data_IF_882889568356
#
_entry.id   IF_882889568356
#
_cell.length_a   1.000
_cell.length_b   1.000
_cell.length_c   1.000
_cell.angle_alpha   90.00
_cell.angle_beta   90.00
_cell.angle_gamma   90.00
#
_symmetry.space_group_name_H-M   'P 1'
#
loop_
_entity.id
_entity.type
_entity.pdbx_description
1 polymer ?
#
# COMPACT_ATOMS: atom_id res chain seq x y z
N UNK A 1 -25.63 -3.05 -7.61
CA UNK A 1 -25.04 -1.64 -7.05
C UNK A 1 -25.17 -1.12 -5.33
N UNK A 2 -24.25 -0.52 -4.85
CA UNK A 2 -24.32 -0.60 -3.62
C UNK A 2 -25.54 0.10 -3.60
N UNK A 3 -26.27 0.42 -1.82
CA UNK A 3 -27.19 1.27 -1.53
C UNK A 3 -26.83 2.35 -0.52
N UNK A 4 -27.69 3.28 -0.14
CA UNK A 4 -27.74 4.22 0.95
C UNK A 4 -27.55 3.65 2.04
N UNK A 5 -27.61 2.68 2.44
CA UNK A 5 -28.08 1.72 3.80
C UNK A 5 -26.38 1.07 3.73
N UNK A 6 -26.10 0.51 3.08
CA UNK A 6 -24.46 -0.15 2.82
C UNK A 6 -23.58 1.07 3.02
N UNK A 7 -23.94 2.50 2.63
CA UNK A 7 -22.67 3.49 3.04
C UNK A 7 -23.45 3.93 4.01
N UNK A 8 -24.26 4.10 5.12
CA UNK A 8 -24.36 4.34 6.15
C UNK A 8 -23.75 3.53 7.32
N UNK A 9 -23.38 2.33 7.04
CA UNK A 9 -22.55 1.02 7.69
C UNK A 9 -21.33 1.24 7.79
N UNK A 10 -20.97 2.36 6.89
CA UNK A 10 -19.42 1.77 5.84
C UNK A 10 -18.01 2.43 6.98
N UNK A 11 -17.39 1.73 7.17
CA UNK A 11 -16.39 2.17 7.80
C UNK A 11 -16.41 1.25 9.50
N UNK A 12 -15.08 1.87 10.31
CA UNK A 12 -15.43 1.12 11.53
C UNK A 12 -15.86 1.87 12.42
N UNK A 13 -16.54 2.65 13.00
CA UNK A 13 -16.97 3.78 13.41
C UNK A 13 -15.76 4.60 13.93
N UNK A 14 -15.99 5.25 15.32
CA UNK A 14 -14.42 6.11 16.04
C UNK A 14 -13.80 4.79 16.53
N UNK A 15 -12.05 5.90 16.08
CA UNK A 15 -11.06 5.27 16.45
C UNK A 15 -10.65 5.03 17.50
N UNK A 16 -9.56 4.22 18.49
CA UNK A 16 -9.55 4.07 19.77
C UNK A 16 -8.18 4.35 19.85
N UNK A 17 -7.79 4.60 21.21
CA UNK A 17 -6.23 4.53 21.76
C UNK A 17 -4.90 3.48 21.41
N UNK A 18 -6.05 2.49 20.34
CA UNK A 18 -5.05 1.74 19.95
C UNK A 18 -4.64 2.41 18.56
N UNK A 19 -5.51 3.21 17.89
CA UNK A 19 -4.44 3.53 16.17
C UNK A 19 -3.79 4.88 16.67
N UNK A 20 -4.17 5.60 18.13
CA UNK A 20 -3.23 6.72 18.37
C UNK A 20 -1.59 5.72 18.81
N UNK A 21 -1.78 5.49 19.15
CA UNK A 21 -0.31 4.42 19.34
C UNK A 21 0.41 4.32 18.46
N UNK A 22 -0.40 3.69 16.97
CA UNK A 22 0.13 2.63 15.77
C UNK A 22 0.53 4.48 15.41
N UNK A 23 -0.15 5.19 15.60
CA UNK A 23 0.45 6.70 14.55
C UNK A 23 1.41 7.28 15.42
N UNK A 24 1.71 7.13 16.57
CA UNK A 24 3.11 7.13 17.28
C UNK A 24 4.04 6.52 16.80
N UNK A 25 3.59 4.80 17.01
CA UNK A 25 4.52 3.91 16.69
C UNK A 25 5.33 4.28 14.96
N UNK A 26 4.22 4.82 14.10
CA UNK A 26 4.34 4.85 12.58
C UNK A 26 5.87 6.60 12.51
N UNK A 27 5.10 7.41 12.82
CA UNK A 27 5.67 8.86 13.40
C UNK A 27 7.14 8.35 13.86
N UNK A 28 7.59 7.56 14.89
CA UNK A 28 8.85 7.31 14.80
C UNK A 28 9.63 6.61 14.50
N UNK A 29 9.19 5.29 14.25
CA UNK A 29 9.56 4.74 13.08
C UNK A 29 10.52 5.21 11.74
N UNK A 30 9.52 5.82 11.20
CA UNK A 30 9.76 6.74 9.87
C UNK A 30 10.05 8.41 10.42
N UNK A 31 10.37 9.39 10.88
CA UNK A 31 10.81 10.32 11.41
C UNK A 31 11.48 10.98 10.63
N UNK A 32 12.60 10.06 10.08
CA UNK A 32 13.82 10.46 9.21
C UNK A 32 13.63 10.25 8.11
N UNK A 33 12.90 9.50 7.71
CA UNK A 33 12.73 8.78 6.68
C UNK A 33 11.92 9.82 4.95
N UNK A 34 12.52 9.90 4.17
CA UNK A 34 11.49 10.38 3.06
C UNK A 34 11.34 9.97 1.75
N UNK A 35 10.60 10.00 1.49
CA UNK A 35 9.80 9.39 0.04
C UNK A 35 11.18 9.24 -1.14
N UNK A 36 10.98 8.34 -1.86
CA UNK A 36 12.45 7.97 -2.50
C UNK A 36 12.51 9.42 -3.51
N UNK A 37 13.85 9.82 -3.57
CA UNK A 37 14.10 11.29 -4.42
C UNK A 37 13.36 12.19 -4.08
N UNK A 38 12.70 12.37 -3.15
CA UNK A 38 11.85 13.93 -2.89
C UNK A 38 12.26 14.44 -1.21
N UNK A 39 11.91 15.68 -0.74
CA UNK A 39 12.22 16.19 0.76
C UNK A 39 10.91 16.06 1.61
N UNK A 40 9.49 15.10 0.57
CA UNK A 40 8.43 14.47 1.46
C UNK A 40 8.62 13.90 2.45
N UNK A 41 8.20 13.96 3.51
CA UNK A 41 8.49 13.19 4.58
C UNK A 41 7.68 11.67 4.69
N UNK A 42 8.05 10.76 4.78
CA UNK A 42 7.71 9.15 4.16
C UNK A 42 6.14 9.15 5.17
N UNK A 43 5.78 9.42 6.12
CA UNK A 43 4.94 9.36 7.39
C UNK A 43 3.71 9.77 6.32
N UNK A 44 3.92 10.54 5.49
CA UNK A 44 2.59 11.30 3.95
C UNK A 44 1.98 10.25 3.48
N UNK A 45 3.07 8.92 3.25
CA UNK A 45 2.26 7.86 2.47
C UNK A 45 1.80 7.27 3.39
N UNK A 46 2.07 6.89 4.62
CA UNK A 46 1.39 5.98 5.53
C UNK A 46 -0.14 6.78 6.41
N UNK A 47 -0.14 7.68 6.41
CA UNK A 47 -1.54 8.41 7.35
C UNK A 47 -2.71 8.30 5.85
N UNK A 48 -1.74 8.51 4.29
CA UNK A 48 -2.91 8.19 3.14
C UNK A 48 -3.00 6.77 3.41
N UNK A 49 -2.62 6.45 3.66
CA UNK A 49 -2.61 4.60 3.25
C UNK A 49 -4.22 4.25 4.28
N UNK A 50 -3.72 4.50 5.94
CA UNK A 50 -4.45 4.42 6.52
C UNK A 50 -5.73 5.30 6.22
N UNK A 51 -5.55 6.31 6.17
CA UNK A 51 -6.74 7.73 5.63
C UNK A 51 -7.49 6.54 4.47
N UNK A 52 -7.25 6.19 3.51
CA UNK A 52 -7.68 5.13 2.38
C UNK A 52 -8.69 4.13 2.78
N UNK A 53 -7.58 3.19 3.55
CA UNK A 53 -8.41 2.07 4.13
C UNK A 53 -9.48 2.00 5.08
N UNK A 54 -9.58 3.39 5.80
CA UNK A 54 -10.55 3.81 6.65
C UNK A 54 -12.15 4.29 5.73
N UNK A 55 -11.61 5.20 4.32
CA UNK A 55 -12.48 5.36 3.40
C UNK A 55 -13.21 4.48 2.54
N UNK A 56 -12.49 3.06 2.48
CA UNK A 56 -12.50 1.79 2.03
C UNK A 56 -13.25 1.18 2.67
N UNK A 57 -14.00 1.12 4.04
CA UNK A 57 -14.60 0.17 4.63
C UNK A 57 -14.02 -0.77 5.69
N UNK A 58 -12.91 -0.55 5.88
CA UNK A 58 -11.43 -0.98 6.61
C UNK A 58 -11.62 -1.01 8.23
N UNK A 59 -11.65 -1.99 8.99
CA UNK A 59 -11.76 -1.51 10.27
C UNK A 59 -10.67 -1.22 10.45
N UNK A 60 -10.78 -0.56 12.18
CA UNK A 60 -9.60 0.02 13.08
C UNK A 60 -8.00 -0.93 12.87
N UNK A 61 -8.16 -2.24 12.92
CA UNK A 61 -6.75 -3.35 12.94
C UNK A 61 -6.58 -3.07 11.10
N UNK A 62 -7.23 -2.69 10.49
CA UNK A 62 -6.98 -2.85 8.78
C UNK A 62 -6.28 -1.37 9.06
N UNK A 63 -6.69 -0.44 9.16
CA UNK A 63 -6.56 1.54 9.35
C UNK A 63 -5.08 1.11 10.24
N UNK A 64 -4.48 0.93 11.31
CA UNK A 64 -3.99 0.38 12.04
C UNK A 64 -2.40 -0.33 11.17
N UNK A 65 -2.68 -1.32 10.44
CA UNK A 65 -1.74 -1.95 9.87
C UNK A 65 -1.47 -0.93 8.22
N UNK A 66 -1.93 -0.56 7.69
CA UNK A 66 -2.06 0.75 6.57
C UNK A 66 -1.08 1.60 7.25
N UNK A 67 -0.72 2.32 8.51
CA UNK A 67 0.14 3.05 9.09
C UNK A 67 1.14 1.89 9.49
N UNK A 68 1.40 0.84 9.37
CA UNK A 68 2.52 -0.14 9.63
C UNK A 68 3.53 -0.87 8.53
N UNK A 69 2.40 -0.91 7.79
CA UNK A 69 2.69 -2.09 6.27
C UNK A 69 4.14 -1.95 6.00
N UNK A 70 4.69 -0.88 6.22
CA UNK A 70 6.35 -0.57 6.03
C UNK A 70 7.25 -0.86 6.45
N UNK A 71 6.51 -0.95 7.89
CA UNK A 71 7.46 -0.78 9.15
C UNK A 71 8.62 -2.06 9.24
N UNK A 72 8.50 -2.80 8.99
CA UNK A 72 9.04 -4.22 8.76
C UNK A 72 10.03 -4.23 7.67
N UNK A 73 9.73 -3.64 6.50
CA UNK A 73 10.21 -3.82 5.08
C UNK A 73 11.71 -2.10 5.36
N UNK A 74 10.89 -1.29 6.15
CA UNK A 74 11.66 0.00 6.25
C UNK A 74 12.87 -0.34 7.26
N UNK A 75 12.68 -1.46 8.34
CA UNK A 75 13.49 -1.70 9.13
C UNK A 75 14.91 -1.57 9.23
N UNK A 76 15.80 -1.23 9.68
CA UNK A 76 17.01 -1.57 9.89
C UNK A 76 17.86 -3.23 9.97
N UNK A 77 18.29 -3.14 9.08
CA UNK A 77 18.60 -5.00 8.39
C UNK A 77 18.68 -6.00 9.83
N UNK A 78 18.31 -6.72 10.16
CA UNK A 78 18.30 -7.91 10.78
C UNK A 78 16.95 -7.45 12.07
N UNK A 79 16.41 -6.37 11.86
CA UNK A 79 15.27 -5.53 13.08
C UNK A 79 13.85 -6.44 12.78
N UNK A 80 13.55 -6.45 11.58
CA UNK A 80 12.12 -6.72 11.14
C UNK A 80 11.34 -7.49 12.18
N UNK A 81 12.28 -9.21 12.98
CA UNK A 81 11.65 -9.88 13.39
C UNK A 81 10.85 -9.39 14.72
N UNK A 82 12.16 -8.27 15.29
CA UNK A 82 11.80 -7.63 16.59
C UNK A 82 10.35 -6.62 16.38
N UNK A 83 10.50 -5.64 15.19
CA UNK A 83 9.04 -4.91 14.70
C UNK A 83 8.30 -5.67 14.57
N UNK A 84 8.12 -7.14 13.87
CA UNK A 84 6.54 -7.51 14.28
C UNK A 84 6.56 -8.33 15.77
N UNK A 85 7.60 -8.50 16.55
CA UNK A 85 7.18 -8.57 18.17
C UNK A 85 6.60 -7.05 18.37
N UNK A 86 7.08 -6.28 18.27
CA UNK A 86 6.61 -5.10 19.21
C UNK A 86 4.92 -4.76 18.68
N UNK A 87 4.72 -5.15 17.45
CA UNK A 87 3.64 -4.66 16.98
C UNK A 87 2.21 -5.45 17.32
N UNK A 88 2.74 -6.85 17.11
CA UNK A 88 1.75 -8.03 17.99
C UNK A 88 1.53 -7.65 19.24
N UNK A 89 2.91 -7.47 20.58
CA UNK A 89 2.57 -7.05 21.70
C UNK A 89 1.63 -5.99 22.23
N UNK A 90 1.91 -4.65 21.11
CA UNK A 90 0.89 -3.49 21.18
C UNK A 90 -0.58 -3.81 20.35
N UNK A 91 -0.42 -4.27 19.81
CA UNK A 91 -1.98 -4.48 18.50
C UNK A 91 -2.46 -5.74 18.53
N UNK A 92 -1.82 -6.84 18.89
CA UNK A 92 -2.32 -8.21 18.92
C UNK A 92 -2.34 -9.24 17.20
N UNK A 93 -2.69 -10.06 17.53
CA UNK A 93 -2.35 -11.29 16.64
C UNK A 93 -3.02 -11.12 14.85
N UNK A 94 -4.12 -9.50 15.57
CA UNK A 94 -4.86 -9.69 13.94
C UNK A 94 -4.06 -8.59 13.13
N UNK A 95 -3.12 -7.34 13.80
CA UNK A 95 -2.45 -6.57 13.08
C UNK A 95 -1.35 -7.08 12.51
N UNK A 96 -0.40 -8.04 13.85
CA UNK A 96 1.15 -8.36 12.93
C UNK A 96 0.98 -9.36 11.88
N UNK A 97 -0.14 -10.02 11.86
CA UNK A 97 -0.25 -11.04 10.49
C UNK A 97 -0.63 -9.84 9.37
N UNK A 98 -1.13 -8.79 9.25
CA UNK A 98 -1.23 -7.98 8.12
C UNK A 98 0.01 -7.59 7.97
N UNK A 99 0.40 -6.37 8.71
CA UNK A 99 1.85 -6.30 8.27
C UNK A 99 2.79 -7.13 7.79
N UNK A 100 2.94 -8.61 8.33
CA UNK A 100 3.46 -9.96 7.66
C UNK A 100 2.81 -9.74 6.36
N UNK A 101 2.05 -9.70 6.17
CA UNK A 101 1.21 -10.49 4.77
C UNK A 101 1.47 -9.04 3.53
N UNK A 102 1.42 -7.97 4.15
CA UNK A 102 1.82 -6.39 3.19
C UNK A 102 3.55 -6.43 3.01
N UNK A 103 4.56 -6.66 3.97
CA UNK A 103 5.53 -6.51 3.84
C UNK A 103 6.23 -7.91 2.61
N UNK A 104 7.02 -7.00 1.33
CA UNK A 104 7.71 -8.13 0.89
C UNK A 104 9.13 -8.29 1.55
N UNK A 105 9.64 -9.58 1.81
CA UNK A 105 10.89 -9.44 2.32
C UNK A 105 11.87 -9.95 0.96
N UNK A 106 12.73 -8.83 1.80
CA UNK A 106 13.77 -8.92 0.35
C UNK A 106 14.71 -9.46 0.23
N UNK A 107 14.72 -10.60 1.07
CA UNK A 107 15.54 -11.22 0.93
C UNK A 107 15.20 -13.11 1.00
N UNK A 108 14.47 -12.55 0.08
CA UNK A 108 13.73 -14.45 -0.79
C UNK A 108 14.82 -14.56 -1.81
N UNK A 109 15.52 -13.94 -1.79
CA UNK A 109 16.61 -13.85 -2.73
C UNK A 109 16.31 -13.09 -4.70
N UNK A 110 15.26 -12.86 -4.60
CA UNK A 110 14.39 -11.99 -5.55
C UNK A 110 15.45 -10.38 -6.06
N UNK A 111 15.80 -10.05 -5.22
CA UNK A 111 16.42 -8.60 -5.59
C UNK A 111 17.51 -8.91 -6.10
N UNK A 112 17.79 -10.02 -6.68
CA UNK A 112 19.05 -10.86 -7.91
C UNK A 112 18.01 -10.70 -9.95
N UNK A 113 17.00 -10.72 -9.14
CA UNK A 113 15.90 -10.76 -10.66
C UNK A 113 15.64 -9.72 -11.71
N UNK A 114 15.38 -9.79 -12.15
CA UNK A 114 14.88 -8.49 -13.65
C UNK A 114 13.83 -7.95 -13.19
N UNK A 115 13.45 -6.58 -12.88
CA UNK A 115 12.32 -5.62 -12.33
C UNK A 115 10.86 -6.40 -13.06
N UNK A 116 10.59 -6.81 -14.02
CA UNK A 116 9.36 -8.19 -14.48
C UNK A 116 9.41 -9.15 -14.10
N UNK A 117 10.44 -9.49 -13.58
CA UNK A 117 10.12 -10.91 -13.04
C UNK A 117 9.60 -10.76 -11.40
N UNK A 118 10.19 -9.69 -10.72
CA UNK A 118 9.64 -9.73 -9.68
C UNK A 118 8.61 -8.74 -9.16
N UNK A 119 7.85 -8.23 -10.56
CA UNK A 119 6.85 -7.54 -10.24
C UNK A 119 5.86 -8.91 -10.61
N UNK A 120 6.41 -9.72 -11.44
CA UNK A 120 5.31 -11.10 -11.54
C UNK A 120 4.63 -12.15 -10.90
N UNK A 121 5.96 -11.90 -9.94
CA UNK A 121 6.16 -13.44 -8.44
C UNK A 121 5.01 -12.09 -7.72
N UNK A 122 5.33 -11.07 -7.61
CA UNK A 122 4.38 -10.00 -6.29
C UNK A 122 2.83 -10.27 -7.18
N UNK A 123 3.13 -10.23 -8.35
CA UNK A 123 1.38 -10.19 -8.73
C UNK A 123 0.85 -11.67 -8.49
N UNK A 124 1.30 -12.53 -8.56
CA UNK A 124 1.05 -13.68 -8.42
C UNK A 124 1.01 -13.88 -6.76
N UNK A 125 1.45 -13.58 -6.01
CA UNK A 125 1.66 -13.68 -4.39
C UNK A 125 -0.24 -13.09 -4.43
N UNK A 126 -0.68 -11.71 -4.94
CA UNK A 126 -2.29 -11.35 -4.50
C UNK A 126 -3.19 -12.15 -4.53
N UNK A 127 -3.24 -13.52 -5.70
CA UNK A 127 -3.98 -14.61 -5.49
C UNK A 127 -4.30 -15.10 -3.98
N UNK A 128 -3.23 -15.43 -3.74
CA UNK A 128 -3.61 -16.50 -2.30
C UNK A 128 -3.00 -15.67 -0.74
N UNK A 129 -2.74 -14.05 -1.22
CA UNK A 129 -2.45 -12.86 0.39
C UNK A 129 -3.86 -13.09 1.14
N UNK A 130 -3.36 -12.74 2.11
CA UNK A 130 -4.87 -12.83 3.39
C UNK A 130 -6.09 -11.70 2.89
N UNK A 131 -7.01 -11.96 3.04
CA UNK A 131 -7.93 -11.47 2.71
C UNK A 131 -8.27 -9.79 3.37
N UNK A 132 -7.78 -9.54 4.68
CA UNK A 132 -7.83 -8.78 5.48
C UNK A 132 -6.32 -7.85 5.45
N UNK A 133 -5.58 -8.05 4.58
CA UNK A 133 -4.06 -7.52 4.24
C UNK A 133 -4.50 -7.05 2.91
N UNK A 134 -5.67 -7.94 1.87
CA UNK A 134 -6.01 -7.13 0.34
C UNK A 134 -6.08 -5.64 0.53
N UNK A 135 -7.16 -5.79 1.38
CA UNK A 135 -7.64 -3.91 1.24
C UNK A 135 -6.74 -2.94 1.92
N UNK A 136 -5.39 -3.16 2.11
CA UNK A 136 -4.43 -2.51 2.85
C UNK A 136 -3.07 -2.57 1.84
N UNK A 137 -2.94 -3.63 0.86
CA UNK A 137 -2.77 -3.75 -0.34
C UNK A 137 -2.64 -2.51 -1.40
N UNK A 138 -4.26 -3.18 -1.74
CA UNK A 138 -4.88 -2.19 -2.78
C UNK A 138 -5.17 -0.79 -2.32
N UNK A 139 -5.34 -0.34 -0.94
CA UNK A 139 -4.47 1.22 -0.67
C UNK A 139 -3.10 2.01 -0.80
N UNK A 140 -2.50 0.98 -0.96
CA UNK A 140 -0.81 1.02 -0.48
C UNK A 140 -0.62 1.34 -2.37
N UNK A 141 -1.12 0.39 -3.33
CA UNK A 141 -1.20 0.79 -4.38
C UNK A 141 -1.89 1.37 -5.35
N UNK A 142 -3.03 2.09 -4.86
CA UNK A 142 -3.88 3.30 -5.02
C UNK A 142 -2.73 4.45 -4.90
N UNK A 143 -2.50 5.07 -3.20
CA UNK A 143 -2.03 5.72 -3.07
C UNK A 143 -0.50 5.88 -3.79
N UNK A 144 0.15 5.05 -3.98
CA UNK A 144 1.64 5.08 -4.58
C UNK A 144 1.23 5.46 -6.33
N UNK A 145 0.70 5.02 -6.98
CA UNK A 145 0.10 5.31 -8.39
C UNK A 145 -0.33 6.42 -8.37
N UNK A 146 -0.82 6.65 -7.58
CA UNK A 146 -1.67 8.22 -8.01
C UNK A 146 -0.60 9.08 -7.59
N UNK A 147 -0.13 9.00 -6.76
CA UNK A 147 1.41 9.98 -6.37
C UNK A 147 2.28 10.01 -7.91
N UNK A 148 2.65 8.63 -8.61
CA UNK A 148 3.70 8.20 -9.41
C UNK A 148 2.88 9.53 -11.00
N UNK A 149 1.70 8.89 -10.61
CA UNK A 149 1.21 9.50 -12.13
C UNK A 149 0.74 11.19 -11.80
N UNK A 150 0.44 12.09 -10.73
CA UNK A 150 0.34 13.43 -10.56
C UNK A 150 1.60 13.91 -10.55
N UNK A 151 2.80 13.28 -10.41
CA UNK A 151 4.22 13.56 -10.50
C UNK A 151 4.40 13.98 -12.11
N UNK A 152 4.34 12.62 -12.41
CA UNK A 152 4.94 12.54 -14.02
C UNK A 152 3.82 13.55 -14.85
N UNK A 153 2.68 14.15 -14.53
CA UNK A 153 1.51 14.82 -14.91
C UNK A 153 2.58 16.64 -14.70
N UNK A 154 3.05 16.46 -13.68
CA UNK A 154 3.47 17.62 -13.43
C UNK A 154 5.01 17.77 -13.79
N UNK A 155 5.64 16.99 -13.90
CA UNK A 155 6.86 17.04 -14.10
C UNK A 155 7.59 16.63 -15.48
N UNK A 156 6.54 16.16 -16.25
CA UNK A 156 6.63 15.42 -17.56
C UNK A 156 7.46 14.00 -17.33
N UNK A 157 7.07 13.44 -18.94
CA UNK A 157 7.49 11.97 -19.45
C UNK A 157 8.43 11.84 -18.63
N UNK A 158 9.77 12.20 -18.51
CA UNK A 158 11.39 12.00 -18.05
C UNK A 158 10.95 11.70 -16.72
N UNK A 159 9.88 11.93 -15.72
CA UNK A 159 10.05 11.42 -14.22
C UNK A 159 10.02 9.98 -14.85
N UNK A 160 9.58 9.12 -15.82
CA UNK A 160 9.86 7.30 -15.59
C UNK A 160 10.87 7.15 -15.86
N UNK A 161 11.88 8.02 -16.02
CA UNK A 161 13.58 7.39 -15.89
C UNK A 161 13.87 7.12 -14.36
N UNK A 162 13.25 7.19 -13.40
CA UNK A 162 13.30 7.05 -12.17
C UNK A 162 12.96 5.52 -12.05
N UNK A 163 12.07 4.47 -12.73
CA UNK A 163 11.58 4.05 -12.47
C UNK A 163 11.97 2.82 -13.50
N UNK A 164 12.11 1.58 -13.03
CA UNK A 164 13.08 0.39 -14.03
C UNK A 164 12.16 0.13 -15.10
N UNK A 165 10.89 0.10 -14.77
CA UNK A 165 10.06 -0.60 -15.85
C UNK A 165 9.51 0.90 -16.91
N UNK A 166 9.59 2.17 -16.30
CA UNK A 166 9.63 3.37 -16.89
C UNK A 166 8.28 3.12 -17.02
N UNK A 167 7.45 4.15 -18.17
CA UNK A 167 6.13 4.24 -17.80
C UNK A 167 5.06 3.07 -18.12
N UNK A 168 5.32 2.49 -19.36
CA UNK A 168 4.54 1.07 -19.84
C UNK A 168 4.93 -0.04 -19.07
N UNK A 169 5.88 -0.07 -18.45
CA UNK A 169 6.13 -1.69 -17.51
C UNK A 169 5.54 -0.87 -16.06
N UNK A 170 5.26 0.39 -15.33
CA UNK A 170 4.51 0.33 -14.46
C UNK A 170 2.92 0.44 -14.86
N UNK A 171 2.95 0.69 -16.01
CA UNK A 171 0.97 0.82 -16.20
C UNK A 171 1.13 -0.29 -16.33
N UNK A 172 1.55 -1.68 -16.85
CA UNK A 172 1.32 -2.88 -16.90
C UNK A 172 1.35 -3.34 -15.45
N UNK A 173 2.26 -2.72 -14.90
CA UNK A 173 2.03 -3.76 -13.17
C UNK A 173 1.02 -2.85 -12.34
N UNK A 174 0.47 -1.81 -12.49
CA UNK A 174 -0.74 -1.60 -11.97
C UNK A 174 -1.62 -2.11 -12.57
N UNK A 175 -1.62 -2.57 -13.26
CA UNK A 175 -3.04 -3.30 -14.10
C UNK A 175 -3.12 -4.45 -14.02
N UNK A 176 -1.83 -5.06 -14.19
CA UNK A 176 -1.98 -6.33 -13.22
C UNK A 176 -2.38 -6.42 -12.15
N UNK A 177 -1.85 -5.54 -10.73
CA UNK A 177 -2.26 -5.70 -9.39
C UNK A 177 -3.93 -5.39 -9.49
N UNK A 178 -4.56 -4.08 -10.10
CA UNK A 178 -5.46 -4.22 -10.12
C UNK A 178 -6.03 -5.84 -10.67
N UNK A 179 -6.17 -5.86 -11.69
CA UNK A 179 -6.89 -7.52 -12.03
C UNK A 179 -6.78 -8.59 -10.95
N UNK A 180 -5.85 -8.64 -10.30
CA UNK A 180 -5.71 -9.94 -9.38
C UNK A 180 -6.22 -8.85 -8.14
N UNK A 181 -6.64 -7.94 -7.56
CA UNK A 181 -7.33 -7.27 -6.62
C UNK A 181 -8.68 -7.77 -6.88
N UNK A 182 -9.08 -7.60 -7.99
CA UNK A 182 -10.75 -7.63 -8.90
C UNK A 182 -11.06 -8.87 -8.75
N UNK A 183 -10.42 -9.36 -8.79
CA UNK A 183 -11.08 -10.99 -8.68
C UNK A 183 -11.35 -11.58 -7.58
N UNK A 184 -10.75 -10.80 -6.19
CA UNK A 184 -10.86 -11.08 -5.16
C UNK A 184 -12.29 -10.15 -4.40
N UNK A 185 -11.65 -8.94 -4.66
CA UNK A 185 -12.76 -8.03 -4.35
C UNK A 185 -13.53 -7.40 -5.20
N UNK A 186 -14.57 -8.40 -5.89
CA UNK A 186 -14.71 -7.73 -7.29
C UNK A 186 -16.24 -6.75 -6.74
N UNK A 187 -16.10 -5.70 -7.73
CA UNK A 187 -17.36 -4.23 -7.16
C UNK A 187 -16.45 -3.64 -6.11
N UNK A 188 -15.28 -3.89 -5.52
CA UNK A 188 -15.03 -2.76 -4.30
C UNK A 188 -14.22 -1.61 -4.92
N UNK A 189 -14.93 -0.60 -4.06
CA UNK A 189 -14.31 0.96 -4.66
C UNK A 189 -13.13 0.82 -4.75
N UNK A 190 -12.51 0.40 -3.86
CA UNK A 190 -10.78 0.42 -4.05
C UNK A 190 -10.64 -0.10 -5.82
N UNK A 191 -11.39 -0.84 -6.33
CA UNK A 191 -10.67 -1.66 -7.75
C UNK A 191 -11.13 0.35 -8.14
N UNK A 192 -11.96 0.25 -8.14
CA UNK A 192 -12.01 1.84 -9.09
C UNK A 192 -11.04 2.61 -8.92
N UNK A 193 -10.74 2.99 -7.64
CA UNK A 193 -9.84 3.82 -7.54
C UNK A 193 -8.13 3.15 -8.63
N UNK A 194 -8.23 1.80 -8.69
CA UNK A 194 -6.93 1.49 -8.95
C UNK A 194 -7.03 1.52 -10.68
N UNK A 195 -8.61 1.42 -11.41
CA UNK A 195 -8.51 1.60 -12.67
C UNK A 195 -8.18 3.24 -12.91
N UNK A 196 -8.40 4.12 -12.38
CA UNK A 196 -8.08 5.13 -12.66
C UNK A 196 -6.60 5.16 -12.64
N UNK A 197 -5.91 5.07 -11.73
CA UNK A 197 -4.69 5.02 -11.47
C UNK A 197 -3.93 4.33 -12.50
N UNK A 198 -4.68 3.70 -13.36
CA UNK A 198 -4.48 2.53 -14.43
C UNK A 198 -4.59 3.73 -15.63
N UNK A 199 -5.39 4.10 -15.58
CA UNK A 199 -5.56 5.14 -16.89
C UNK A 199 -4.73 6.48 -16.56
N UNK A 200 -4.76 7.13 -15.61
CA UNK A 200 -3.85 8.26 -15.75
C UNK A 200 -2.52 7.87 -15.62
N UNK A 201 -2.14 6.69 -15.50
CA UNK A 201 -0.43 6.09 -16.06
C UNK A 201 -0.38 6.03 -17.13
N UNK A 202 -1.53 5.97 -17.91
CA UNK A 202 -1.60 5.62 -19.33
C UNK A 202 -1.85 6.99 -20.26
N UNK A 203 -2.08 8.35 -19.74
CA UNK A 203 -1.86 9.73 -20.44
C UNK A 203 -0.86 10.33 -20.66
N UNK A 204 -1.04 10.73 -22.23
CA UNK A 204 0.69 11.56 -22.39
C UNK A 204 0.62 12.46 -21.95
N UNK A 205 1.41 13.52 -20.49
CA UNK A 205 1.72 14.64 -20.90
C UNK A 205 1.51 15.28 -22.24
N UNK A 206 0.67 16.24 -22.72
CA UNK A 206 0.53 17.08 -24.00
C UNK A 206 1.50 18.27 -23.50
#
# INVERSE_FOLDING_TARGET
>A
MSTLDDWQRLGSGPLGPRYDRALAMAAEHHRAQLRKGSRVPYLSHLLSVSALVLEQGGSEDQAIAGLLHDAVEDAPEGRGPAVLADIEAQFGPAVVAMVAACSDNPNDGSGELPWRQRKEAYVATLATKREDALLVTACDKVHNGSRIAADAATYGPEFFTRFAGGRDGLRWYYAACRDAIAARMPGAPVVRQLDRVVEDLGQNSS
#
